data_IF_928802736733
#
_entry.id   IF_928802736733
#
_cell.length_a   1.000
_cell.length_b   1.000
_cell.length_c   1.000
_cell.angle_alpha   90.00
_cell.angle_beta   90.00
_cell.angle_gamma   90.00
#
_symmetry.space_group_name_H-M   'P 1'
#
loop_
_entity.id
_entity.type
_entity.pdbx_description
1 polymer ?
#
# COMPACT_ATOMS: atom_id res chain seq x y z
N UNK A 1 4.86 7.40 8.81
CA UNK A 1 5.85 6.65 8.89
C UNK A 1 6.48 6.90 6.73
N UNK A 2 5.99 6.54 6.08
CA UNK A 2 6.28 6.48 4.54
C UNK A 2 6.58 8.13 4.46
N UNK A 3 6.07 9.32 4.71
CA UNK A 3 6.61 10.80 5.07
C UNK A 3 8.00 10.71 5.28
N UNK A 4 8.15 10.41 6.94
CA UNK A 4 9.36 10.16 7.67
C UNK A 4 10.76 9.40 6.76
N UNK A 5 10.06 8.06 6.15
CA UNK A 5 10.91 7.55 5.33
C UNK A 5 11.69 8.26 4.12
N UNK A 6 10.36 8.64 3.19
CA UNK A 6 11.11 9.74 2.10
C UNK A 6 12.17 10.90 2.55
N UNK A 7 11.37 11.43 3.31
CA UNK A 7 12.06 13.23 3.98
C UNK A 7 12.94 13.22 4.31
N UNK A 8 13.49 12.44 5.66
CA UNK A 8 14.00 12.08 6.82
C UNK A 8 13.51 12.69 7.92
N UNK A 9 12.25 13.70 7.28
CA UNK A 9 11.47 14.48 8.56
C UNK A 9 10.56 13.52 9.37
N UNK A 10 10.78 13.70 10.83
CA UNK A 10 9.03 12.92 11.58
C UNK A 10 8.14 13.95 10.73
N UNK A 11 7.33 12.96 10.86
CA UNK A 11 5.83 13.50 10.41
C UNK A 11 4.84 13.90 11.28
N UNK A 12 5.12 14.16 12.77
CA UNK A 12 5.02 14.83 13.90
C UNK A 12 5.14 16.08 14.11
N UNK A 13 5.95 16.43 13.20
CA UNK A 13 6.92 17.89 13.12
C UNK A 13 5.98 18.90 12.01
N UNK A 14 4.97 18.36 11.46
CA UNK A 14 3.79 19.01 10.56
C UNK A 14 2.29 18.63 10.90
N UNK A 15 1.75 19.64 11.09
CA UNK A 15 0.34 19.78 10.92
C UNK A 15 -0.69 19.13 9.57
N UNK A 16 0.65 18.82 8.63
CA UNK A 16 -0.46 18.75 7.45
C UNK A 16 -0.39 16.89 7.20
N UNK A 17 0.67 16.44 7.95
CA UNK A 17 0.79 14.58 7.98
C UNK A 17 -0.03 13.37 8.50
N UNK A 18 -1.45 14.26 8.53
CA UNK A 18 -2.42 13.00 8.67
C UNK A 18 -2.66 11.90 8.16
N UNK A 19 -3.47 11.18 8.56
CA UNK A 19 -4.10 9.85 7.38
C UNK A 19 -4.81 10.45 6.05
N UNK A 20 -4.07 10.22 5.31
CA UNK A 20 -4.35 11.07 3.82
C UNK A 20 -5.30 10.28 3.52
N UNK A 21 -6.44 11.14 2.97
CA UNK A 21 -7.99 10.24 2.06
C UNK A 21 -7.19 9.77 0.55
N UNK A 22 -8.38 9.58 -0.29
CA UNK A 22 -8.09 8.08 -1.20
C UNK A 22 -7.59 9.74 -2.61
N UNK A 23 -8.38 10.95 -2.23
CA UNK A 23 -8.47 12.29 -3.11
C UNK A 23 -7.28 13.30 -2.09
N UNK A 24 -6.59 13.13 -1.46
CA UNK A 24 -6.08 13.87 -0.93
C UNK A 24 -4.65 15.02 -1.91
N UNK A 25 -4.49 15.81 -1.61
CA UNK A 25 -2.73 16.69 -2.52
C UNK A 25 -2.04 16.14 -1.68
N UNK A 26 -0.96 16.32 -2.57
CA UNK A 26 0.20 15.56 -2.37
C UNK A 26 1.05 16.57 -0.77
N UNK A 27 1.60 15.05 -0.10
CA UNK A 27 1.85 15.43 1.10
C UNK A 27 3.13 16.31 1.08
N UNK A 28 4.15 15.71 0.57
CA UNK A 28 5.65 15.76 0.36
C UNK A 28 5.76 16.93 -0.97
N UNK A 29 5.96 17.75 -0.55
CA UNK A 29 6.00 19.18 -1.73
C UNK A 29 7.14 18.98 -2.71
N UNK A 30 7.11 19.15 -4.18
CA UNK A 30 7.94 18.66 -5.31
C UNK A 30 9.54 19.95 -4.46
N UNK A 31 9.54 20.79 -3.72
CA UNK A 31 10.74 21.05 -3.20
C UNK A 31 11.29 20.58 -2.19
N UNK A 32 11.05 19.66 -1.90
CA UNK A 32 11.03 18.75 -0.70
C UNK A 32 12.56 17.62 -1.21
N UNK A 33 13.65 17.87 -0.69
CA UNK A 33 14.53 16.65 -1.73
C UNK A 33 13.91 15.70 -0.64
N UNK A 34 13.80 14.53 -1.35
CA UNK A 34 13.71 12.96 -1.00
C UNK A 34 14.42 11.98 -0.90
N UNK A 35 14.59 10.83 -0.25
CA UNK A 35 15.63 9.43 -0.70
C UNK A 35 16.16 9.59 -1.93
N UNK A 36 14.88 9.72 -2.82
CA UNK A 36 14.47 8.93 -4.21
C UNK A 36 15.43 10.12 -4.89
N UNK A 37 15.09 11.16 -5.48
CA UNK A 37 16.09 12.31 -5.42
C UNK A 37 17.85 12.10 -5.11
N UNK A 38 17.68 11.57 -3.93
CA UNK A 38 19.34 11.53 -3.59
C UNK A 38 19.96 10.42 -4.06
N UNK A 39 18.89 9.23 -3.92
CA UNK A 39 19.95 8.02 -5.25
C UNK A 39 19.62 8.08 -6.79
N UNK A 40 19.06 9.49 -7.23
CA UNK A 40 19.14 10.10 -8.65
C UNK A 40 20.32 10.61 -8.73
N UNK A 41 20.91 11.20 -7.84
CA UNK A 41 21.73 12.25 -7.80
C UNK A 41 22.87 11.42 -7.67
N UNK A 42 22.57 10.14 -7.55
CA UNK A 42 23.89 9.10 -7.22
C UNK A 42 23.86 8.76 -8.43
N UNK A 43 23.15 8.52 -9.38
CA UNK A 43 22.87 8.02 -10.68
C UNK A 43 22.32 6.60 -10.73
N UNK A 44 21.51 6.74 -9.45
CA UNK A 44 20.29 5.40 -9.52
C UNK A 44 18.89 5.91 -9.93
N UNK A 45 18.45 4.18 -11.02
CA UNK A 45 17.13 4.54 -11.45
C UNK A 45 16.12 4.56 -10.22
N UNK A 46 15.11 4.90 -10.13
CA UNK A 46 14.26 5.11 -8.93
C UNK A 46 12.89 4.47 -9.30
N UNK A 47 12.35 3.61 -8.66
CA UNK A 47 10.91 2.90 -8.83
C UNK A 47 10.05 3.17 -7.30
N UNK A 48 8.94 3.30 -7.17
CA UNK A 48 7.65 3.70 -6.51
C UNK A 48 7.13 2.12 -6.88
N UNK A 49 6.49 1.61 -6.16
CA UNK A 49 5.37 0.30 -6.53
C UNK A 49 4.53 0.15 -5.15
N UNK A 50 2.74 0.16 -5.44
CA UNK A 50 2.29 -0.58 -4.56
C UNK A 50 1.24 0.95 -3.80
N UNK A 51 1.33 0.72 -2.63
CA UNK A 51 0.74 1.47 -1.49
C UNK A 51 1.14 2.48 -1.32
N UNK A 52 0.58 4.19 -1.90
CA UNK A 52 0.89 5.66 -2.05
C UNK A 52 0.65 6.08 -0.60
N UNK A 53 -0.33 6.12 -0.51
CA UNK A 53 -1.00 7.38 0.65
C UNK A 53 -0.25 8.04 1.55
N UNK A 54 0.34 8.90 0.17
CA UNK A 54 0.91 9.99 0.86
C UNK A 54 0.29 11.71 -0.43
N UNK A 55 -0.59 11.44 -0.53
CA UNK A 55 -1.70 12.09 -1.89
C UNK A 55 -0.88 12.64 -3.17
N UNK A 56 -1.75 12.79 -3.92
CA UNK A 56 -1.00 13.31 -5.01
C UNK A 56 -1.71 14.64 -6.08
N UNK A 57 -1.55 15.10 -6.78
CA UNK A 57 -1.86 16.66 -7.56
C UNK A 57 -1.63 18.12 -5.80
N UNK A 58 -2.12 18.85 -6.67
CA UNK A 58 -1.78 20.19 -5.62
C UNK A 58 -2.80 20.36 -4.63
N UNK A 59 -4.15 19.90 -4.55
CA UNK A 59 -5.25 20.16 -3.48
C UNK A 59 -6.29 18.92 -3.30
N UNK A 60 -6.83 18.77 -2.54
CA UNK A 60 -7.54 17.88 -1.85
C UNK A 60 -8.51 17.75 -2.73
N UNK A 61 -9.04 16.54 -3.56
CA UNK A 61 -10.88 17.00 -4.56
C UNK A 61 -10.45 17.27 -5.60
N UNK A 62 -9.15 17.76 -6.18
CA UNK A 62 -9.19 18.13 -7.38
C UNK A 62 -8.23 17.85 -8.71
N UNK A 63 -7.68 16.00 -8.10
CA UNK A 63 -7.38 15.37 -8.95
C UNK A 63 -8.29 15.22 -10.02
N UNK A 64 -7.39 15.39 -11.20
CA UNK A 64 -8.03 14.91 -12.53
C UNK A 64 -7.69 13.16 -12.54
N UNK A 65 -8.59 12.55 -12.03
CA UNK A 65 -8.09 11.06 -12.61
C UNK A 65 -8.64 10.53 -13.98
N UNK A 66 -8.93 11.09 -14.84
CA UNK A 66 -8.78 11.19 -16.55
C UNK A 66 -8.12 11.73 -17.23
N UNK A 67 -6.80 12.47 -16.45
CA UNK A 67 -5.75 12.91 -16.92
C UNK A 67 -4.84 12.64 -16.66
N UNK A 68 -3.80 13.54 -16.54
CA UNK A 68 -2.63 13.72 -15.34
C UNK A 68 -2.69 14.28 -14.18
N UNK A 69 -2.40 13.13 -13.22
CA UNK A 69 -2.23 13.73 -12.00
C UNK A 69 -1.11 14.39 -11.27
N UNK A 70 -0.72 15.92 -11.76
CA UNK A 70 0.18 16.61 -11.18
C UNK A 70 0.20 17.29 -9.58
N UNK A 71 0.98 17.76 -8.31
CA UNK A 71 2.54 16.42 -8.79
C UNK A 71 1.72 15.37 -8.18
N UNK A 72 2.94 14.41 -8.47
CA UNK A 72 3.05 13.27 -8.11
C UNK A 72 4.29 12.43 -7.74
N UNK A 73 4.50 11.57 -8.08
CA UNK A 73 5.59 10.43 -7.62
C UNK A 73 7.02 10.65 -8.49
N UNK A 74 7.26 11.19 -9.48
CA UNK A 74 7.80 11.76 -10.53
C UNK A 74 8.23 13.26 -10.04
N UNK A 75 7.68 14.05 -9.77
CA UNK A 75 8.27 15.42 -9.13
C UNK A 75 8.51 15.19 -8.14
N UNK A 76 9.02 14.07 -6.81
CA UNK A 76 9.96 14.06 -6.09
C UNK A 76 10.85 13.04 -6.13
N UNK A 77 11.14 12.66 -7.44
CA UNK A 77 12.59 11.90 -7.54
C UNK A 77 12.53 10.49 -8.00
N UNK A 78 11.40 9.72 -8.51
CA UNK A 78 11.03 8.74 -8.98
C UNK A 78 10.81 8.50 -10.28
N UNK A 79 11.59 7.88 -10.89
CA UNK A 79 11.94 7.84 -12.60
C UNK A 79 10.29 6.90 -13.15
N UNK A 80 9.83 5.95 -11.86
CA UNK A 80 8.59 5.01 -12.24
C UNK A 80 8.17 4.97 -11.07
N UNK A 81 6.74 4.79 -11.29
CA UNK A 81 5.32 4.65 -10.22
C UNK A 81 4.22 3.92 -11.09
N UNK A 82 3.60 2.60 -10.18
CA UNK A 82 2.88 2.40 -10.91
C UNK A 82 2.00 1.96 -9.00
N UNK A 83 1.11 2.56 -8.46
CA UNK A 83 0.60 2.71 -7.25
C UNK A 83 -0.86 2.59 -7.27
N UNK A 84 -1.26 2.44 -5.94
CA UNK A 84 -2.40 2.37 -5.19
C UNK A 84 -2.52 3.68 -4.96
N UNK A 85 -3.14 4.72 -5.34
CA UNK A 85 -3.68 5.92 -4.31
C UNK A 85 -3.07 6.66 -2.75
N UNK A 86 -4.59 5.10 -2.19
CA UNK A 86 -4.26 5.34 -0.89
C UNK A 86 -3.82 4.08 -0.29
N UNK A 87 -5.47 3.64 -0.05
CA UNK A 87 -4.80 1.71 0.54
C UNK A 87 -6.32 0.92 -0.01
N UNK A 88 -6.44 -0.07 0.02
CA UNK A 88 -7.42 -0.82 -0.33
C UNK A 88 -9.07 -0.99 0.24
N UNK A 89 -8.87 -0.33 1.15
CA UNK A 89 -9.87 0.09 1.64
C UNK A 89 -10.62 1.61 1.10
N UNK A 90 -9.82 2.21 0.48
CA UNK A 90 -10.44 4.04 0.15
C UNK A 90 -10.45 3.78 -1.12
N UNK A 91 -11.42 4.46 -1.83
CA UNK A 91 -11.45 4.99 -3.15
C UNK A 91 -10.28 5.97 -3.52
N UNK A 92 -9.87 6.55 -4.80
CA UNK A 92 -10.54 5.21 -6.24
C UNK A 92 -9.87 4.25 -5.48
N UNK A 93 -10.25 2.88 -6.50
CA UNK A 93 -10.18 1.71 -6.79
C UNK A 93 -9.46 1.16 -8.16
N UNK A 94 -8.36 1.66 -8.70
CA UNK A 94 -7.74 1.92 -9.59
C UNK A 94 -6.38 1.61 -9.47
N UNK A 95 -5.35 1.33 -10.30
CA UNK A 95 -4.08 1.81 -10.66
C UNK A 95 -3.28 3.17 -11.63
N UNK A 96 -2.34 3.62 -10.94
CA UNK A 96 -2.12 4.83 -11.27
C UNK A 96 -0.36 4.49 -11.63
N UNK A 97 -0.23 4.80 -13.24
CA UNK A 97 0.57 4.31 -13.44
C UNK A 97 1.54 5.90 -14.07
N UNK A 98 2.86 6.01 -13.81
CA UNK A 98 3.32 6.95 -13.85
C UNK A 98 2.25 9.25 -14.34
N UNK A 99 1.48 8.32 -13.00
CA UNK A 99 1.09 9.56 -13.03
C UNK A 99 -0.24 9.70 -13.17
N UNK A 100 -0.91 8.52 -13.96
CA UNK A 100 -2.02 8.37 -15.46
C UNK A 100 -2.68 7.54 -14.63
N UNK A 101 -4.03 6.98 -14.80
CA UNK A 101 -4.39 6.04 -14.18
C UNK A 101 -4.54 4.92 -15.16
N UNK A 102 -4.06 3.34 -14.78
CA UNK A 102 -4.14 2.78 -15.99
C UNK A 102 -4.88 1.80 -16.36
N UNK A 103 -5.04 1.33 -17.88
CA UNK A 103 -6.07 1.04 -18.01
C UNK A 103 -7.21 1.84 -18.18
N UNK A 104 -7.07 2.92 -18.94
CA UNK A 104 -8.02 3.66 -18.42
C UNK A 104 -9.20 3.61 -19.28
N UNK A 105 -10.40 3.40 -18.96
CA UNK A 105 -11.61 3.37 -19.71
C UNK A 105 -12.51 4.87 -19.90
N UNK A 106 -12.64 5.30 -21.67
CA UNK A 106 -13.24 6.17 -21.64
C UNK A 106 -14.82 6.11 -21.95
N UNK A 107 -15.14 5.28 -21.95
CA UNK A 107 -16.58 4.99 -21.49
C UNK A 107 -17.21 4.80 -19.93
N UNK A 108 -16.05 5.06 -19.18
CA UNK A 108 -16.61 4.94 -17.68
C UNK A 108 -15.51 5.59 -16.79
N UNK A 109 -15.64 7.38 -17.26
CA UNK A 109 -14.61 8.47 -16.66
C UNK A 109 -15.08 8.20 -15.04
N UNK A 110 -13.97 8.38 -14.14
CA UNK A 110 -13.84 8.16 -12.73
C UNK A 110 -14.29 9.47 -11.81
N UNK A 111 -14.90 9.54 -11.03
CA UNK A 111 -15.15 10.98 -9.96
C UNK A 111 -15.42 10.43 -8.87
N UNK A 112 -14.17 10.99 -8.21
CA UNK A 112 -14.15 10.20 -6.68
C UNK A 112 -14.37 11.86 -5.86
N UNK A 113 -15.47 11.60 -4.62
CA UNK A 113 -15.58 12.14 -3.49
C UNK A 113 -14.98 11.77 -2.24
N UNK A 114 -15.07 12.48 -1.37
CA UNK A 114 -15.12 12.02 -0.05
C UNK A 114 -15.85 13.05 0.78
N UNK A 115 -16.85 13.46 0.33
CA UNK A 115 -17.90 14.51 0.89
C UNK A 115 -19.29 14.23 0.97
N UNK A 116 -19.44 13.82 -0.97
CA UNK A 116 -21.09 13.32 -1.16
C UNK A 116 -20.73 12.52 -1.74
N UNK A 117 -21.69 11.56 -1.65
CA UNK A 117 -22.13 10.31 -2.39
C UNK A 117 -22.72 10.71 -4.10
N UNK A 118 -22.11 9.97 -5.46
CA UNK A 118 -23.06 10.25 -6.55
C UNK A 118 -24.32 9.40 -7.15
N UNK A 119 -25.19 10.83 -7.26
CA UNK A 119 -26.71 10.50 -7.33
C UNK A 119 -26.44 8.89 -8.22
N UNK A 120 -27.74 7.87 -7.88
CA UNK A 120 -27.56 6.48 -8.40
C UNK A 120 -26.44 5.47 -8.27
N UNK A 121 -25.43 5.90 -7.66
CA UNK A 121 -23.93 4.75 -7.19
C UNK A 121 -25.03 4.20 -5.82
N UNK A 122 -24.60 3.03 -5.90
CA UNK A 122 -25.12 2.09 -4.61
C UNK A 122 -24.01 2.35 -3.38
N UNK A 123 -24.68 2.68 -2.16
CA UNK A 123 -23.79 2.37 -0.79
C UNK A 123 -23.89 1.56 0.08
N UNK A 124 -22.07 1.08 0.52
CA UNK A 124 -22.61 -0.52 1.20
C UNK A 124 -23.37 -0.35 2.40
N UNK A 125 -23.85 0.87 3.03
CA UNK A 125 -24.72 1.13 4.24
C UNK A 125 -26.23 1.12 3.80
N UNK A 126 -26.51 0.87 2.75
CA UNK A 126 -27.60 1.05 2.29
C UNK A 126 -27.74 -0.51 1.26
N UNK A 127 -27.26 -1.37 0.64
CA UNK A 127 -27.62 -2.11 -0.31
C UNK A 127 -26.17 -2.99 0.42
N UNK A 128 -26.27 -3.77 1.46
CA UNK A 128 -25.82 -4.82 1.76
C UNK A 128 -25.88 -6.38 1.23
N UNK A 129 -27.14 -6.20 0.60
CA UNK A 129 -27.41 -7.39 -0.58
C UNK A 129 -25.84 -7.53 -1.62
N UNK A 130 -25.59 -6.39 -1.75
CA UNK A 130 -24.43 -5.95 -3.61
C UNK A 130 -23.22 -6.27 -2.56
N UNK A 131 -22.60 -6.45 -0.86
CA UNK A 131 -21.39 -7.03 -0.89
C UNK A 131 -20.87 -8.74 -0.70
N UNK A 132 -20.78 -8.82 -1.63
CA UNK A 132 -20.81 -10.49 -2.55
C UNK A 132 -19.54 -10.97 -1.53
N UNK A 133 -17.90 -9.96 -1.50
CA UNK A 133 -17.12 -10.81 -1.00
C UNK A 133 -16.48 -10.38 0.36
N UNK A 134 -16.83 -9.17 0.90
CA UNK A 134 -16.51 -8.74 2.38
C UNK A 134 -17.76 -7.83 2.84
N UNK A 135 -17.94 -7.73 4.03
CA UNK A 135 -18.93 -7.49 4.62
C UNK A 135 -18.34 -5.96 5.71
N UNK A 136 -18.12 -4.76 5.79
CA UNK A 136 -17.73 -3.78 6.42
C UNK A 136 -18.25 -4.34 7.92
N UNK A 137 -17.50 -3.76 9.68
CA UNK A 137 -17.99 -3.81 10.93
C UNK A 137 -18.67 -2.91 10.56
N UNK A 138 -20.00 -2.90 11.55
CA UNK A 138 -20.69 -2.13 11.93
C UNK A 138 -20.08 -1.10 12.32
N UNK A 139 -20.64 0.20 12.16
CA UNK A 139 -19.74 1.30 12.85
C UNK A 139 -17.86 1.87 12.54
N UNK A 140 -17.37 0.97 11.67
CA UNK A 140 -16.00 1.17 11.47
C UNK A 140 -15.97 2.55 10.05
N UNK A 141 -17.13 2.88 9.06
CA UNK A 141 -16.81 3.79 8.45
C UNK A 141 -16.68 3.03 6.90
N UNK A 142 -16.30 1.78 6.52
CA UNK A 142 -16.16 1.35 5.52
C UNK A 142 -17.11 1.17 4.58
N UNK A 143 -18.70 1.34 4.67
CA UNK A 143 -19.43 1.16 4.51
C UNK A 143 -20.13 2.21 3.07
N UNK A 144 -19.35 3.13 2.88
CA UNK A 144 -19.68 4.21 1.38
C UNK A 144 -19.69 3.02 0.03
N UNK A 145 -18.99 3.52 -0.85
CA UNK A 145 -18.63 3.49 -3.01
C UNK A 145 -18.73 1.69 -2.06
N UNK A 146 -18.89 1.18 -2.93
CA UNK A 146 -18.73 -0.49 -3.54
C UNK A 146 -18.29 -0.54 -4.69
N UNK A 147 -17.13 -1.41 -4.49
CA UNK A 147 -16.12 -1.60 -5.65
C UNK A 147 -15.74 -3.22 -5.67
N UNK A 148 -16.47 -3.57 -6.77
CA UNK A 148 -15.96 -5.48 -6.73
C UNK A 148 -16.73 -6.09 -5.58
N UNK A 149 -17.63 -5.75 -5.00
CA UNK A 149 -18.60 -6.57 -3.96
C UNK A 149 -17.93 -5.84 -2.78
N UNK A 150 -16.88 -4.80 -2.31
CA UNK A 150 -16.60 -4.81 -0.90
C UNK A 150 -16.95 -3.14 -0.82
N UNK A 151 -17.76 -2.78 0.23
CA UNK A 151 -17.20 -1.41 0.11
C UNK A 151 -16.21 -0.65 0.77
N UNK A 152 -16.57 0.68 0.26
CA UNK A 152 -14.92 1.80 1.22
C UNK A 152 -14.95 2.69 1.37
N UNK A 153 -14.08 3.19 2.25
CA UNK A 153 -14.45 4.72 2.56
C UNK A 153 -14.21 5.48 1.01
N UNK A 154 -15.30 6.66 1.27
CA UNK A 154 -15.57 7.54 0.03
C UNK A 154 -16.40 7.20 -1.06
N UNK A 155 -16.62 8.51 -1.61
CA UNK A 155 -17.59 7.69 -3.03
C UNK A 155 -16.71 7.77 -4.33
N UNK A 156 -17.18 6.81 -5.25
CA UNK A 156 -16.89 6.89 -6.35
C UNK A 156 -18.03 6.54 -7.63
N UNK A 157 -17.54 7.00 -8.66
CA UNK A 157 -18.04 6.43 -10.07
C UNK A 157 -17.40 6.60 -11.12
N UNK A 158 -17.50 5.30 -11.73
CA UNK A 158 -16.92 5.01 -13.29
C UNK A 158 -15.88 4.07 -12.32
N UNK A 159 -14.86 4.18 -13.42
CA UNK A 159 -13.41 3.63 -13.76
C UNK A 159 -14.10 2.17 -14.53
N UNK A 160 -14.69 1.82 -14.32
CA UNK A 160 -15.16 0.45 -16.16
C UNK A 160 -13.39 -0.68 -15.66
N UNK A 161 -13.06 -1.27 -16.75
CA UNK A 161 -12.19 -1.96 -16.91
C UNK A 161 -10.69 -1.30 -16.28
N UNK A 162 -10.74 0.27 -15.86
CA UNK A 162 -9.40 0.64 -14.94
C UNK A 162 -9.57 -0.11 -13.68
N UNK A 163 -10.79 -0.33 -13.38
CA UNK A 163 -10.91 -1.25 -11.50
C UNK A 163 -9.58 -2.28 -11.23
N UNK A 164 -9.55 -2.54 -10.39
CA UNK A 164 -8.33 -3.41 -9.37
C UNK A 164 -9.44 -4.63 -9.46
N UNK A 165 -8.98 -5.57 -9.65
CA UNK A 165 -9.65 -6.98 -8.77
C UNK A 165 -8.84 -7.48 -7.37
N UNK A 166 -9.40 -7.10 -6.53
CA UNK A 166 -9.04 -7.69 -5.23
C UNK A 166 -8.12 -8.31 -5.07
N UNK A 167 -8.64 -9.80 -5.22
CA UNK A 167 -7.73 -11.05 -4.82
C UNK A 167 -6.58 -10.88 -5.66
N UNK A 168 -6.38 -9.99 -6.69
CA UNK A 168 -5.51 -9.41 -7.31
C UNK A 168 -3.97 -8.98 -7.25
N UNK A 169 -4.32 -7.69 -6.29
CA UNK A 169 -3.42 -6.82 -5.87
C UNK A 169 -2.65 -7.24 -5.61
N UNK A 170 -1.88 -8.54 -4.95
CA UNK A 170 -0.50 -8.81 -4.37
C UNK A 170 -0.22 -9.69 -5.80
N UNK A 171 -0.80 -10.35 -6.30
CA UNK A 171 -0.48 -10.52 -7.87
C UNK A 171 0.24 -9.44 -8.91
N UNK A 172 -0.39 -8.25 -8.98
CA UNK A 172 -0.07 -7.16 -9.49
C UNK A 172 0.98 -6.38 -9.23
N UNK A 173 0.99 -6.23 -7.81
CA UNK A 173 2.10 -5.95 -7.50
C UNK A 173 3.40 -6.10 -7.91
N UNK A 174 3.13 -7.72 -7.37
CA UNK A 174 4.32 -8.41 -7.21
C UNK A 174 5.30 -8.92 -8.61
N UNK A 175 4.12 -8.41 -9.75
CA UNK A 175 4.96 -8.91 -11.01
C UNK A 175 5.45 -7.64 -11.65
N UNK A 176 4.60 -5.94 -10.76
CA UNK A 176 5.13 -5.23 -11.27
C UNK A 176 6.46 -4.97 -11.00
N UNK A 177 6.95 -5.71 -9.58
CA UNK A 177 8.07 -5.50 -9.01
C UNK A 177 9.08 -6.49 -9.54
N UNK A 178 8.82 -7.22 -9.74
CA UNK A 178 9.58 -8.63 -10.71
C UNK A 178 10.14 -8.34 -11.66
N UNK A 179 8.96 -7.49 -12.50
CA UNK A 179 9.13 -7.07 -13.81
C UNK A 179 10.40 -5.14 -13.97
N UNK A 180 10.54 -4.67 -12.82
CA UNK A 180 10.92 -3.53 -12.53
C UNK A 180 12.25 -3.99 -12.21
N UNK A 181 12.52 -5.27 -11.22
CA UNK A 181 14.10 -5.97 -10.98
C UNK A 181 14.89 -6.26 -12.17
N UNK A 182 13.83 -7.39 -13.42
CA UNK A 182 14.23 -7.63 -14.68
C UNK A 182 15.23 -6.47 -15.46
N UNK A 183 14.01 -5.56 -15.78
CA UNK A 183 14.55 -4.13 -16.56
C UNK A 183 15.44 -3.40 -16.37
N UNK A 184 16.09 -3.09 -14.57
CA UNK A 184 16.86 -2.97 -14.24
C UNK A 184 18.18 -3.60 -13.83
N UNK A 185 18.19 -4.86 -13.81
CA UNK A 185 18.88 -5.72 -13.54
C UNK A 185 20.70 -5.28 -14.19
N UNK A 186 20.83 -4.28 -14.65
CA UNK A 186 22.40 -3.98 -15.50
C UNK A 186 22.61 -2.32 -14.76
N UNK A 187 21.68 -2.02 -14.33
CA UNK A 187 22.32 -0.69 -13.85
C UNK A 187 21.72 -0.61 -12.27
N UNK A 188 22.24 0.31 -11.64
CA UNK A 188 22.02 0.55 -10.39
C UNK A 188 20.66 1.08 -10.42
N UNK A 189 19.55 0.48 -8.75
CA UNK A 189 18.35 0.93 -8.66
C UNK A 189 18.14 1.10 -7.01
N UNK A 190 17.21 2.05 -7.35
CA UNK A 190 16.29 1.98 -5.52
C UNK A 190 14.87 1.64 -5.82
N UNK A 191 14.73 0.94 -5.23
CA UNK A 191 12.74 0.46 -5.36
C UNK A 191 12.28 0.35 -4.41
N UNK A 192 11.51 1.34 -4.31
CA UNK A 192 10.31 1.27 -2.86
C UNK A 192 8.95 0.00 -3.43
N UNK A 193 8.62 -0.74 -2.39
CA UNK A 193 7.53 -1.56 -2.81
C UNK A 193 6.57 -1.40 -1.02
N UNK A 194 5.34 -1.05 -2.17
CA UNK A 194 4.81 -0.72 -0.50
C UNK A 194 3.17 -1.61 -0.78
N UNK A 195 3.58 -2.58 -0.17
CA UNK A 195 2.60 -4.07 -0.34
C UNK A 195 0.80 -3.40 0.35
N UNK A 196 -0.07 -3.30 -0.05
CA UNK A 196 -1.32 -3.57 0.06
C UNK A 196 -1.39 -4.46 1.44
N UNK A 197 -1.02 -6.03 1.54
CA UNK A 197 -0.47 -7.13 2.65
C UNK A 197 0.12 -6.34 3.71
N UNK A 198 -0.50 -6.60 5.24
CA UNK A 198 -1.52 -7.27 5.73
C UNK A 198 -2.98 -6.54 5.69
N UNK A 199 -2.76 -4.85 5.06
CA UNK A 199 -4.02 -4.01 5.65
C UNK A 199 -4.98 -4.25 4.69
N UNK A 200 -6.32 -4.24 5.87
CA UNK A 200 -7.84 -3.85 5.30
C UNK A 200 -7.84 -3.60 3.71
N UNK A 201 -8.91 -3.88 3.00
CA UNK A 201 -9.75 -5.66 2.92
C UNK A 201 -8.97 -6.45 2.62
N UNK A 202 -9.17 -7.09 3.80
CA UNK A 202 -7.84 -8.41 3.50
C UNK A 202 -8.58 -9.93 2.81
N UNK A 203 -8.10 -9.46 1.29
CA UNK A 203 -9.17 -10.58 0.20
C UNK A 203 -8.16 -11.46 -0.56
N UNK A 204 -7.41 -12.23 0.15
CA UNK A 204 -6.07 -12.98 -0.41
C UNK A 204 -6.60 -13.63 -1.87
N UNK A 205 -5.51 -13.90 -2.70
CA UNK A 205 -5.68 -14.59 -3.80
C UNK A 205 -6.68 -16.22 -3.30
N UNK A 206 -7.34 -16.66 -3.98
CA UNK A 206 -7.91 -18.40 -3.68
C UNK A 206 -7.05 -19.26 -3.91
N UNK A 207 -5.66 -18.94 -4.35
CA UNK A 207 -4.80 -20.04 -3.95
C UNK A 207 -4.26 -20.14 -2.46
N UNK A 208 -4.65 -18.84 -1.47
CA UNK A 208 -4.06 -18.95 0.23
C UNK A 208 -4.89 -19.01 0.25
N UNK A 209 -6.19 -18.97 0.43
CA UNK A 209 -7.86 -19.05 1.31
C UNK A 209 -7.69 -20.36 2.07
N UNK A 210 -8.03 -19.99 2.89
CA UNK A 210 -7.51 -21.54 4.17
C UNK A 210 -6.29 -22.52 4.57
N UNK A 211 -5.10 -21.46 3.89
CA UNK A 211 -3.82 -21.97 4.25
C UNK A 211 -3.44 -21.96 5.47
N UNK A 212 -3.86 -20.74 6.15
CA UNK A 212 -3.25 -20.66 7.63
C UNK A 212 -3.76 -20.86 8.56
N UNK A 213 -5.37 -21.43 8.65
CA UNK A 213 -6.36 -21.57 9.70
C UNK A 213 -6.64 -20.68 10.25
N UNK A 214 -5.82 -19.35 10.01
CA UNK A 214 -6.29 -17.85 10.67
C UNK A 214 -7.36 -17.17 10.08
N UNK A 215 -7.90 -17.34 8.80
CA UNK A 215 -9.22 -16.51 8.65
C UNK A 215 -8.42 -15.84 7.45
N UNK A 216 -8.68 -14.66 6.73
CA UNK A 216 -8.29 -13.73 5.30
C UNK A 216 -7.40 -13.13 5.97
N UNK A 217 -7.13 -12.74 7.30
CA UNK A 217 -5.89 -12.10 8.02
C UNK A 217 -4.74 -13.13 8.03
N UNK A 218 -4.68 -14.09 8.25
CA UNK A 218 -3.50 -15.23 8.19
C UNK A 218 -3.28 -15.37 6.59
N UNK A 219 -4.28 -15.88 5.87
CA UNK A 219 -3.84 -16.12 4.10
C UNK A 219 -3.30 -14.85 3.58
N UNK A 220 -3.60 -13.70 4.15
CA UNK A 220 -2.79 -12.62 3.59
C UNK A 220 -1.52 -12.73 4.66
N UNK A 221 -1.47 -12.65 5.10
CA UNK A 221 0.46 -12.88 6.12
C UNK A 221 1.26 -13.92 4.90
N UNK A 222 0.60 -15.04 4.90
CA UNK A 222 1.14 -16.27 3.64
C UNK A 222 1.07 -15.24 2.30
N UNK A 223 0.20 -14.74 2.16
CA UNK A 223 0.59 -13.93 0.37
C UNK A 223 1.34 -13.15 0.55
N UNK A 224 1.84 -11.99 1.90
CA UNK A 224 2.84 -11.39 1.68
C UNK A 224 3.97 -12.13 1.91
N UNK A 225 4.18 -13.04 2.39
CA UNK A 225 5.24 -13.78 2.05
C UNK A 225 6.35 -14.45 1.24
N UNK A 226 4.66 -14.65 0.22
CA UNK A 226 4.89 -15.13 -1.06
C UNK A 226 5.45 -13.91 -1.88
N UNK A 227 4.57 -12.91 -1.52
CA UNK A 227 5.05 -11.49 -2.57
C UNK A 227 6.57 -11.44 -2.48
N UNK A 228 7.42 -11.18 -1.07
CA UNK A 228 8.73 -11.19 -0.97
C UNK A 228 9.40 -12.82 -1.45
N UNK A 229 8.93 -13.46 -1.22
CA UNK A 229 9.70 -14.67 -1.91
C UNK A 229 10.29 -14.33 -3.45
N UNK A 230 8.73 -14.08 -4.03
CA UNK A 230 8.77 -13.66 -5.63
C UNK A 230 10.17 -12.64 -5.79
N UNK A 231 10.26 -11.59 -5.34
CA UNK A 231 11.12 -10.56 -5.28
C UNK A 231 12.33 -11.11 -5.26
N UNK A 232 12.90 -11.57 -4.27
CA UNK A 232 14.02 -12.72 -3.75
C UNK A 232 14.35 -13.52 -4.33
N UNK A 233 13.04 -14.09 -4.70
CA UNK A 233 13.64 -15.11 -6.07
C UNK A 233 14.00 -14.40 -7.70
N UNK A 234 13.63 -13.22 -8.21
CA UNK A 234 14.01 -12.19 -8.81
C UNK A 234 15.31 -12.02 -8.96
N UNK A 235 15.64 -11.14 -7.49
CA UNK A 235 17.23 -10.78 -7.48
C UNK A 235 18.10 -12.09 -7.51
N UNK A 236 17.84 -13.26 -7.43
CA UNK A 236 18.66 -14.09 -7.09
C UNK A 236 18.50 -14.66 -9.06
N UNK A 237 17.66 -14.83 -10.14
CA UNK A 237 17.47 -15.24 -11.18
C UNK A 237 18.16 -14.49 -11.92
N UNK A 238 18.57 -12.65 -11.44
CA UNK A 238 18.96 -11.71 -12.01
C UNK A 238 20.33 -12.25 -12.25
N UNK A 239 20.75 -12.69 -10.70
CA UNK A 239 22.27 -12.71 -10.71
C UNK A 239 22.85 -11.64 -9.58
N UNK A 240 22.24 -10.62 -9.46
CA UNK A 240 21.94 -9.37 -8.27
C UNK A 240 21.93 -9.25 -6.91
N UNK A 241 21.54 -10.73 -6.64
CA UNK A 241 20.77 -10.94 -4.59
C UNK A 241 22.30 -11.15 -3.95
N UNK A 242 23.23 -10.76 -4.34
CA UNK A 242 24.67 -11.11 -3.42
C UNK A 242 24.94 -9.25 -3.10
N UNK A 243 24.35 -8.22 -4.50
CA UNK A 243 24.70 -7.26 -4.20
C UNK A 243 23.56 -6.22 -4.36
N UNK A 244 22.54 -7.20 -3.66
CA UNK A 244 21.39 -5.91 -3.16
C UNK A 244 20.96 -5.83 -1.96
N UNK A 245 21.16 -4.31 -1.79
CA UNK A 245 20.44 -4.22 -0.29
C UNK A 245 18.80 -4.51 -0.07
N UNK A 246 18.57 -5.74 0.51
CA UNK A 246 16.93 -5.35 0.94
C UNK A 246 16.97 -5.40 2.48
N UNK A 247 15.30 -4.06 2.41
CA UNK A 247 15.75 -3.65 4.01
C UNK A 247 13.88 -4.18 3.88
N UNK A 248 13.49 -4.92 5.01
CA UNK A 248 11.76 -5.04 4.86
C UNK A 248 11.71 -5.16 6.02
N UNK A 249 10.65 -4.08 6.18
CA UNK A 249 9.71 -2.99 7.33
C UNK A 249 8.28 -2.80 7.77
N UNK A 250 7.93 -2.44 8.62
CA UNK A 250 6.13 -2.36 8.69
C UNK A 250 6.27 -0.33 8.75
N UNK A 251 4.96 0.02 8.70
CA UNK A 251 4.88 1.36 8.56
C UNK A 251 4.20 1.35 10.33
N UNK A 252 4.08 0.52 11.11
CA UNK A 252 2.99 0.24 11.85
C UNK A 252 3.35 -0.92 12.64
N UNK A 253 2.95 -0.84 14.20
CA UNK A 253 2.56 -2.46 14.69
C UNK A 253 1.04 -2.91 14.29
N UNK A 254 0.77 -3.80 14.63
CA UNK A 254 -0.16 -5.28 14.42
C UNK A 254 -1.81 -4.49 14.46
N UNK A 255 -2.36 -4.74 14.06
CA UNK A 255 -4.25 -4.65 14.22
C UNK A 255 -4.72 -5.92 13.57
N UNK A 256 -5.53 -6.09 14.71
CA UNK A 256 -6.38 -7.78 14.12
C UNK A 256 -7.63 -6.86 13.44
N UNK A 257 -8.87 -6.30 14.14
CA UNK A 257 -9.85 -6.28 13.25
C UNK A 257 -9.60 -4.14 13.26
N UNK A 258 -9.38 -4.54 11.86
CA UNK A 258 -9.58 -3.04 11.15
C UNK A 258 -10.74 -2.52 10.30
N UNK A 259 -11.84 -3.50 10.37
CA UNK A 259 -13.39 -2.75 9.94
C UNK A 259 -14.19 -3.44 9.01
N UNK A 260 -13.23 -4.37 8.72
CA UNK A 260 -14.19 -5.78 8.11
C UNK A 260 -14.57 -6.66 8.73
N UNK A 261 -15.78 -7.85 8.28
CA UNK A 261 -16.22 -8.84 8.76
C UNK A 261 -15.24 -10.10 7.83
N UNK A 262 -13.55 -10.49 8.65
CA UNK A 262 -12.48 -11.23 7.87
C UNK A 262 -12.55 -12.34 8.77
N UNK A 263 -12.71 -12.48 9.57
CA UNK A 263 -12.63 -13.64 10.48
C UNK A 263 -11.67 -13.24 11.38
N UNK A 264 -11.00 -12.21 11.41
CA UNK A 264 -9.27 -12.13 11.75
C UNK A 264 -9.10 -11.96 13.83
N UNK A 265 -10.29 -11.91 14.34
CA UNK A 265 -10.93 -11.92 15.82
C UNK A 265 -11.16 -14.00 15.98
N UNK A 266 -11.91 -13.63 15.69
CA UNK A 266 -12.58 -15.07 15.42
C UNK A 266 -11.69 -16.41 15.48
N UNK A 267 -11.13 -16.21 14.01
CA UNK A 267 -9.59 -16.82 13.69
C UNK A 267 -8.21 -16.78 14.27
N UNK A 268 -8.50 -15.67 15.30
CA UNK A 268 -7.02 -15.60 15.54
C UNK A 268 -6.39 -16.54 16.25
N UNK A 269 -6.81 -17.51 17.05
CA UNK A 269 -6.08 -18.66 18.02
C UNK A 269 -5.18 -18.29 18.89
N UNK A 270 -4.54 -19.02 19.37
CA UNK A 270 -3.54 -18.14 20.14
C UNK A 270 -2.45 -17.14 19.76
N UNK A 271 -2.33 -16.85 18.56
CA UNK A 271 -1.23 -16.30 17.48
C UNK A 271 -2.10 -14.99 18.22
N UNK A 272 -0.04 -14.59 18.33
CA UNK A 272 -0.26 -13.21 19.34
C UNK A 272 0.56 -12.32 18.64
N UNK A 273 -0.21 -11.48 17.21
CA UNK A 273 0.82 -10.50 16.41
C UNK A 273 1.79 -9.73 17.13
N UNK A 274 1.42 -9.01 18.60
CA UNK A 274 2.22 -8.17 19.33
C UNK A 274 2.85 -9.00 20.29
N UNK A 275 3.62 -10.18 20.27
CA UNK A 275 4.12 -11.10 21.22
C UNK A 275 3.76 -10.78 22.92
N UNK A 276 4.59 -10.11 23.33
CA UNK A 276 4.22 -9.83 25.04
C UNK A 276 4.38 -7.93 25.07
N UNK A 277 4.40 -7.53 23.84
CA UNK A 277 4.54 -5.80 23.95
C UNK A 277 2.93 -5.29 24.31
N UNK A 278 2.93 -4.42 24.76
CA UNK A 278 1.44 -3.99 25.04
C UNK A 278 0.94 -3.02 23.52
N UNK A 279 -0.52 -2.53 23.72
CA UNK A 279 -0.90 -1.94 22.51
C UNK A 279 -1.45 -2.43 21.12
N UNK A 280 -0.73 -1.66 20.17
CA UNK A 280 -0.86 -2.16 18.47
C UNK A 280 -0.64 -0.67 18.01
N UNK A 281 -1.61 -0.97 16.75
CA UNK A 281 -1.40 -0.46 15.48
C UNK A 281 -2.75 1.02 16.55
N UNK A 282 -2.25 2.43 16.20
CA UNK A 282 -3.16 3.63 16.79
C UNK A 282 -2.77 3.77 18.24
N UNK A 283 -2.05 3.15 18.82
CA UNK A 283 -1.40 3.31 20.00
C UNK A 283 0.28 3.94 20.02
N UNK A 284 0.15 4.62 21.04
CA UNK A 284 1.69 5.20 21.11
C UNK A 284 2.99 4.28 22.04
N UNK A 285 2.01 2.86 22.55
CA UNK A 285 2.59 1.82 23.11
C UNK A 285 3.38 0.96 22.21
N UNK A 286 4.30 0.29 22.61
CA UNK A 286 5.58 -0.41 22.08
C UNK A 286 4.89 -1.46 20.96
N UNK A 287 4.19 -1.78 21.38
CA UNK A 287 3.59 -2.81 20.36
C UNK A 287 2.69 -2.03 18.81
N UNK A 288 2.38 -0.68 19.11
CA UNK A 288 2.01 0.28 18.36
C UNK A 288 3.17 1.15 17.07
N UNK A 289 4.42 1.24 17.86
CA UNK A 289 5.58 1.82 17.19
C UNK A 289 6.49 0.99 16.97
N UNK A 290 7.08 -0.56 17.69
CA UNK A 290 8.56 -1.31 16.93
C UNK A 290 7.48 -1.69 16.64
N UNK A 291 8.41 -2.29 15.22
CA UNK A 291 7.86 -3.22 13.66
C UNK A 291 9.09 -3.83 13.71
N UNK A 292 9.31 -5.07 13.16
CA UNK A 292 10.54 -5.60 12.34
C UNK A 292 11.53 -4.93 11.66
N UNK A 293 12.02 -5.00 11.67
CA UNK A 293 13.66 -4.29 10.60
C UNK A 293 14.59 -5.20 10.18
N UNK A 294 14.48 -6.18 9.31
CA UNK A 294 15.26 -6.60 8.60
C UNK A 294 16.01 -6.31 7.04
N UNK A 295 17.34 -6.61 7.98
CA UNK A 295 18.28 -6.03 6.44
C UNK A 295 18.79 -6.80 6.34
N UNK A 296 19.31 -7.14 4.78
CA UNK A 296 19.90 -8.30 3.78
C UNK A 296 20.86 -7.90 2.98
N UNK A 297 22.23 -7.77 2.91
CA UNK A 297 23.13 -7.34 2.04
C UNK A 297 24.19 -9.01 2.32
N UNK A 298 23.84 -9.75 1.49
CA UNK A 298 24.88 -11.20 1.75
C UNK A 298 26.52 -10.91 1.82
N UNK A 299 27.08 -9.71 0.91
CA UNK A 299 28.66 -9.35 0.49
C UNK A 299 28.76 -8.41 1.35
N UNK A 300 27.93 -7.95 2.23
CA UNK A 300 28.54 -6.59 3.45
C UNK A 300 27.64 -6.65 4.78
N UNK A 301 26.67 -7.34 5.09
CA UNK A 301 26.27 -7.49 6.51
C UNK A 301 26.25 -8.78 6.75
N UNK A 302 26.90 -9.25 7.85
CA UNK A 302 27.28 -10.42 8.27
C UNK A 302 25.60 -10.61 9.53
N UNK A 303 25.57 -11.86 9.42
CA UNK A 303 24.48 -12.56 9.71
C UNK A 303 24.33 -12.28 11.69
N UNK A 304 23.46 -11.28 11.97
CA UNK A 304 23.20 -11.11 13.50
C UNK A 304 21.82 -10.39 13.75
N UNK A 305 21.84 -9.96 15.29
CA UNK A 305 21.07 -9.33 15.89
C UNK A 305 21.33 -8.05 16.11
N UNK A 306 20.84 -7.03 16.08
CA UNK A 306 21.48 -5.66 16.94
C UNK A 306 19.78 -4.94 17.70
N UNK A 307 20.35 -4.42 18.72
CA UNK A 307 19.51 -3.89 19.66
C UNK A 307 19.47 -2.15 19.13
N UNK A 308 20.23 -1.98 18.16
CA UNK A 308 20.01 -0.57 17.70
C UNK A 308 18.71 0.53 17.54
N UNK A 309 18.43 1.17 17.57
CA UNK A 309 17.35 2.04 17.68
C UNK A 309 16.94 2.67 16.51
N UNK A 310 16.31 2.00 15.32
CA UNK A 310 16.20 2.36 13.78
C UNK A 310 14.60 3.13 13.74
N UNK A 311 15.01 4.54 13.33
CA UNK A 311 13.27 5.06 12.95
C UNK A 311 13.69 5.43 11.85
N UNK A 312 12.52 5.42 11.03
CA UNK A 312 12.11 5.27 9.67
C UNK A 312 11.15 6.79 9.35
#
# INVERSE_FOLDING_TARGET
SRYSLFTGHYSWRRNDTGIAAGNAGMIIKPEQTTIADMFKSAGYTTGAIGKWHLGMGDKTGTQDWNGIITPGPQDIGFDYSYLMAATGDRVPCVWIENQRVANYDLNAPIHVSYTKPFPGEPLGKDHPELLTKLKPYPNHGHNQAIVNGISRIGYMKGGGKALWEDENIADTLTSKAVRYIEEHKDTTFFLYVGTNDIHVPRYPHSRFIGKSGMGYRGDAILQFDWTVGEIMKALKKQGIAENTLIVLTSDNGPVVNDGYLDQAVELLGEHRPWGDMRGGKYSNFEAGTRVPFIVSWPTKVTPGISNALVSH
#
